data_IF_926446157238
#
_entry.id   IF_926446157238
#
_cell.length_a   1.000
_cell.length_b   1.000
_cell.length_c   1.000
_cell.angle_alpha   90.00
_cell.angle_beta   90.00
_cell.angle_gamma   90.00
#
_symmetry.space_group_name_H-M   'P 1'
#
loop_
_entity.id
_entity.type
_entity.pdbx_description
1 polymer ?
#
# COMPACT_ATOMS: atom_id res chain seq x y z
N UNK A 1 -49.91 -18.56 36.24
CA UNK A 1 -50.39 -17.21 34.76
C UNK A 1 -49.31 -17.67 33.49
N UNK A 2 -50.21 -17.83 32.45
CA UNK A 2 -50.47 -17.04 31.75
C UNK A 2 -49.52 -16.04 30.88
N UNK A 3 -48.84 -15.60 30.09
CA UNK A 3 -48.89 -16.60 28.54
C UNK A 3 -48.64 -15.49 27.41
N UNK A 4 -48.67 -15.78 26.33
CA UNK A 4 -49.65 -14.41 24.98
C UNK A 4 -48.00 -13.33 24.94
N UNK A 5 -47.51 -13.21 23.84
CA UNK A 5 -47.50 -14.14 22.08
C UNK A 5 -46.57 -14.06 21.40
N UNK A 6 -46.66 -14.62 20.17
CA UNK A 6 -46.13 -14.52 18.80
C UNK A 6 -46.63 -13.27 17.97
N UNK A 7 -46.33 -12.17 16.78
CA UNK A 7 -46.66 -11.91 16.05
C UNK A 7 -45.42 -10.71 15.62
N UNK A 8 -44.94 -9.97 14.56
CA UNK A 8 -45.33 -9.97 12.80
C UNK A 8 -44.75 -9.26 12.06
N UNK A 9 -44.26 -9.21 11.15
CA UNK A 9 -44.96 -9.51 9.71
C UNK A 9 -43.71 -9.40 9.09
N UNK A 10 -43.82 -10.14 7.43
CA UNK A 10 -42.60 -10.10 6.40
C UNK A 10 -43.02 -8.68 5.93
N UNK A 11 -42.22 -8.41 5.33
CA UNK A 11 -42.60 -7.51 4.05
C UNK A 11 -41.04 -7.68 2.69
N UNK A 12 -41.61 -8.42 1.49
CA UNK A 12 -40.57 -8.63 0.36
C UNK A 12 -41.32 -7.08 -0.31
N UNK A 13 -40.04 -6.31 -1.26
CA UNK A 13 -40.67 -5.78 -2.22
C UNK A 13 -39.44 -5.63 -3.43
N UNK A 14 -39.70 -6.22 -4.54
CA UNK A 14 -39.26 -6.13 -6.00
C UNK A 14 -39.30 -5.09 -6.77
N UNK A 15 -38.35 -4.58 -7.13
CA UNK A 15 -37.95 -3.38 -8.58
C UNK A 15 -36.83 -3.67 -8.68
N UNK A 16 -37.39 -4.11 -10.45
CA UNK A 16 -35.33 -3.74 -11.09
C UNK A 16 -36.56 -3.59 -12.52
N UNK A 17 -35.42 -3.11 -13.42
CA UNK A 17 -34.01 -2.43 -13.88
C UNK A 17 -34.58 -1.15 -14.79
N UNK A 18 -33.73 -0.03 -14.73
CA UNK A 18 -33.59 0.58 -16.11
C UNK A 18 -31.71 0.75 -16.84
N UNK A 19 -32.34 0.81 -18.22
CA UNK A 19 -30.69 0.63 -19.07
C UNK A 19 -30.49 1.51 -19.48
N UNK A 20 -29.17 2.36 -19.62
CA UNK A 20 -28.70 2.95 -20.58
C UNK A 20 -27.77 2.74 -20.86
N UNK A 21 -27.43 2.23 -21.94
CA UNK A 21 -26.12 2.13 -22.79
C UNK A 21 -25.94 3.06 -23.82
N UNK A 22 -25.01 3.90 -24.28
CA UNK A 22 -24.49 5.17 -25.04
C UNK A 22 -23.51 4.86 -25.35
N UNK A 23 -23.15 4.15 -26.92
CA UNK A 23 -21.89 3.64 -27.72
C UNK A 23 -21.92 4.90 -28.49
N UNK A 24 -20.47 5.39 -28.21
CA UNK A 24 -19.87 6.23 -29.41
C UNK A 24 -18.89 5.54 -29.96
N UNK A 25 -19.08 5.47 -31.19
CA UNK A 25 -18.21 4.81 -32.51
C UNK A 25 -17.38 6.13 -32.80
N UNK A 26 -16.18 6.39 -32.76
CA UNK A 26 -15.67 7.39 -33.82
C UNK A 26 -14.32 7.00 -34.66
N UNK A 27 -14.26 6.87 -35.45
CA UNK A 27 -13.00 6.10 -36.59
C UNK A 27 -12.80 7.10 -37.91
N UNK A 28 -11.94 7.61 -38.06
CA UNK A 28 -11.45 8.31 -39.30
C UNK A 28 -9.73 8.85 -38.88
N UNK A 29 -9.02 8.46 -39.34
CA UNK A 29 -8.46 8.68 -40.47
C UNK A 29 -7.63 10.19 -40.78
N UNK A 30 -6.36 10.14 -40.09
CA UNK A 30 -5.30 9.88 -41.05
C UNK A 30 -5.24 10.48 -43.01
N UNK A 31 -4.61 12.27 -43.08
CA UNK A 31 -4.09 11.94 -44.10
C UNK A 31 -2.75 12.31 -43.99
N UNK A 32 -1.68 11.99 -44.65
CA UNK A 32 -0.14 11.45 -44.66
C UNK A 32 0.23 12.97 -45.47
N UNK A 33 1.43 13.34 -45.39
CA UNK A 33 2.26 14.82 -45.99
C UNK A 33 3.51 14.23 -46.18
N UNK A 34 4.43 13.82 -46.93
CA UNK A 34 5.62 13.72 -47.27
C UNK A 34 6.19 14.73 -48.45
N UNK A 35 7.40 14.81 -49.17
CA UNK A 35 8.33 15.36 -48.50
C UNK A 35 9.42 16.76 -49.56
N UNK A 36 10.36 17.33 -48.91
CA UNK A 36 11.25 18.05 -49.86
C UNK A 36 12.02 18.00 -48.88
N UNK A 37 13.85 17.74 -49.97
CA UNK A 37 15.03 17.23 -49.38
C UNK A 37 15.79 18.22 -50.91
N UNK A 38 17.13 18.93 -50.90
CA UNK A 38 17.77 18.88 -49.36
C UNK A 38 19.10 19.92 -49.87
N UNK A 39 20.15 20.66 -49.85
CA UNK A 39 21.16 20.69 -50.31
C UNK A 39 22.31 21.54 -49.08
N UNK A 40 23.74 21.47 -49.04
CA UNK A 40 24.48 20.72 -49.78
C UNK A 40 25.93 21.56 -49.03
N UNK A 41 27.44 20.87 -49.37
CA UNK A 41 28.56 20.87 -49.41
C UNK A 41 29.04 20.69 -47.48
N UNK A 42 29.58 19.72 -47.25
CA UNK A 42 31.17 19.15 -47.65
C UNK A 42 32.27 20.41 -47.52
N UNK A 43 32.95 19.55 -46.57
CA UNK A 43 33.68 20.69 -46.04
C UNK A 43 34.75 20.62 -44.89
N UNK A 44 35.57 19.11 -45.37
CA UNK A 44 37.00 19.24 -44.94
C UNK A 44 37.16 17.90 -43.50
N UNK A 45 38.19 17.27 -43.00
CA UNK A 45 38.44 16.75 -42.21
C UNK A 45 40.01 17.67 -41.28
N UNK A 46 40.22 17.63 -39.80
CA UNK A 46 41.54 17.72 -39.39
C UNK A 46 41.30 17.19 -37.96
N UNK A 47 41.77 16.63 -37.68
CA UNK A 47 42.65 15.89 -36.26
C UNK A 47 43.52 16.68 -35.41
N UNK A 48 42.60 17.34 -34.17
CA UNK A 48 43.53 17.71 -33.16
C UNK A 48 42.76 17.97 -32.14
N UNK A 49 43.33 17.21 -30.76
CA UNK A 49 43.92 16.62 -29.79
C UNK A 49 42.83 16.28 -29.06
N UNK A 50 42.22 15.14 -28.04
CA UNK A 50 41.91 14.87 -26.52
C UNK A 50 42.37 16.04 -25.80
N UNK A 51 41.55 16.56 -25.46
CA UNK A 51 42.01 17.67 -24.19
C UNK A 51 40.49 17.83 -23.26
N UNK A 52 40.83 16.54 -22.08
CA UNK A 52 39.60 16.70 -21.12
C UNK A 52 39.68 17.97 -20.57
N UNK A 53 38.36 18.63 -20.37
CA UNK A 53 38.02 19.54 -20.38
C UNK A 53 36.10 19.22 -19.86
N UNK A 54 36.10 19.35 -18.31
CA UNK A 54 34.47 18.84 -17.77
C UNK A 54 33.44 19.57 -18.22
N UNK A 55 32.59 19.14 -18.71
CA UNK A 55 31.26 19.59 -19.06
C UNK A 55 30.14 19.15 -18.39
N UNK A 56 29.24 19.55 -17.34
CA UNK A 56 28.67 18.82 -16.23
C UNK A 56 27.49 18.84 -17.36
N UNK A 57 26.78 17.14 -17.79
CA UNK A 57 25.28 16.39 -18.10
C UNK A 57 25.53 16.30 -17.08
N UNK A 58 25.08 17.02 -15.87
CA UNK A 58 23.71 16.50 -14.88
C UNK A 58 23.49 14.87 -14.65
N UNK A 59 24.60 14.81 -13.64
CA UNK A 59 24.34 13.17 -13.43
C UNK A 59 23.50 14.00 -12.29
N UNK A 60 22.29 12.34 -12.03
CA UNK A 60 21.45 11.94 -11.25
C UNK A 60 22.26 11.82 -9.45
N UNK A 61 23.38 12.47 -9.23
CA UNK A 61 24.39 11.89 -8.17
C UNK A 61 24.19 12.76 -6.75
N UNK A 62 22.31 12.82 -6.36
CA UNK A 62 22.68 12.72 -5.08
C UNK A 62 22.31 11.28 -4.40
N UNK A 63 22.94 10.34 -4.88
CA UNK A 63 22.83 8.78 -4.12
C UNK A 63 23.13 8.76 -2.66
N UNK A 64 21.64 9.75 -2.51
CA UNK A 64 22.16 8.52 -1.01
C UNK A 64 21.38 7.19 -1.19
N UNK A 65 22.51 6.30 -0.62
CA UNK A 65 22.66 4.78 -0.98
C UNK A 65 21.08 4.76 -0.48
N UNK A 66 20.27 3.83 -1.76
CA UNK A 66 19.12 3.30 -1.50
C UNK A 66 18.98 2.04 0.07
N UNK A 67 19.15 2.58 1.22
CA UNK A 67 19.58 1.28 2.25
C UNK A 67 19.48 -0.04 2.11
N UNK A 68 17.78 0.12 1.87
CA UNK A 68 17.14 -1.21 1.80
C UNK A 68 15.90 -0.69 1.02
N UNK A 69 15.59 -1.95 -0.48
CA UNK A 69 14.54 -1.95 -0.92
C UNK A 69 13.82 -3.10 -0.72
N UNK A 70 12.47 -3.00 -0.36
CA UNK A 70 11.49 -4.06 -0.11
C UNK A 70 10.36 -2.97 -0.38
N UNK A 71 8.83 -3.97 -0.68
CA UNK A 71 7.32 -3.10 -1.13
C UNK A 71 7.48 -2.64 -2.76
N UNK A 72 6.17 -2.36 -2.74
CA UNK A 72 5.77 -1.48 -4.05
C UNK A 72 6.41 -0.64 -4.49
N UNK A 73 6.85 -0.46 -5.43
CA UNK A 73 7.32 0.87 -5.88
C UNK A 73 5.90 2.25 -5.82
N UNK A 74 6.28 3.25 -5.85
CA UNK A 74 5.55 4.24 -5.73
C UNK A 74 4.78 4.49 -7.14
N UNK A 75 3.35 4.84 -7.17
CA UNK A 75 2.25 4.73 -8.49
C UNK A 75 1.87 3.45 -8.85
N UNK A 76 2.59 1.93 -7.87
CA UNK A 76 1.85 0.99 -8.03
C UNK A 76 0.60 0.77 -7.63
N UNK A 77 -0.79 -0.13 -8.15
CA UNK A 77 -1.68 -0.28 -7.75
C UNK A 77 -1.57 -1.70 -7.04
N UNK A 78 -2.16 -1.54 -5.66
CA UNK A 78 -1.76 -2.63 -4.37
C UNK A 78 -2.75 -4.10 -4.92
N UNK A 79 -2.35 -4.98 -4.97
CA UNK A 79 -2.91 -6.29 -5.98
C UNK A 79 -3.91 -6.86 -4.63
N UNK A 80 -5.05 -7.65 -5.17
CA UNK A 80 -5.64 -8.38 -4.01
C UNK A 80 -5.04 -9.65 -3.42
N UNK A 81 -4.95 -9.59 -2.36
CA UNK A 81 -4.60 -11.02 -1.48
C UNK A 81 -5.66 -11.39 -0.09
N UNK A 82 -5.57 -11.89 0.26
CA UNK A 82 -6.16 -12.81 1.29
C UNK A 82 -5.49 -12.70 2.73
N UNK A 83 -5.72 -12.72 3.86
CA UNK A 83 -5.14 -12.44 5.40
C UNK A 83 -6.27 -13.51 6.15
N UNK A 84 -5.63 -13.90 7.42
CA UNK A 84 -7.10 -14.43 8.60
C UNK A 84 -6.98 -12.98 9.91
N UNK A 85 -8.30 -12.34 9.27
CA UNK A 85 -8.17 -11.52 10.62
C UNK A 85 -8.33 -11.88 12.26
N UNK A 86 -7.48 -11.00 13.09
CA UNK A 86 -7.37 -11.81 14.41
C UNK A 86 -7.67 -10.88 15.48
N UNK A 87 -7.94 -9.75 15.16
CA UNK A 87 -8.18 -8.71 16.34
C UNK A 87 -8.80 -7.33 15.79
N UNK A 88 -9.60 -7.39 14.57
CA UNK A 88 -10.25 -6.56 13.90
C UNK A 88 -11.52 -6.94 13.89
N UNK A 89 -12.94 -6.23 13.39
CA UNK A 89 -14.35 -6.44 13.04
C UNK A 89 -14.70 -7.85 12.58
N UNK A 90 -13.55 -8.75 11.73
CA UNK A 90 -13.99 -9.43 10.96
C UNK A 90 -13.09 -10.89 11.83
N UNK A 91 -12.76 -10.77 13.10
CA UNK A 91 -12.14 -11.83 13.38
C UNK A 91 -12.33 -13.06 13.63
N UNK A 92 -11.54 -14.13 12.70
CA UNK A 92 -11.59 -15.23 12.38
C UNK A 92 -12.39 -15.77 10.92
N UNK A 93 -11.96 -14.36 10.22
CA UNK A 93 -12.54 -14.73 8.76
C UNK A 93 -11.30 -14.43 8.33
N UNK A 94 -11.49 -15.27 6.70
CA UNK A 94 -10.55 -15.18 5.56
C UNK A 94 -10.75 -13.78 4.59
N UNK A 95 -10.29 -12.82 4.74
CA UNK A 95 -10.58 -11.66 3.71
C UNK A 95 -9.56 -10.59 3.07
N UNK A 96 -9.72 -10.11 1.98
CA UNK A 96 -9.27 -9.13 1.43
C UNK A 96 -9.35 -7.91 1.87
N UNK A 97 -8.72 -7.49 2.75
CA UNK A 97 -8.29 -5.81 3.21
C UNK A 97 -8.07 -4.28 1.78
N UNK A 98 -7.61 -4.85 1.09
CA UNK A 98 -7.77 -4.13 -0.19
C UNK A 98 -8.83 -3.91 -1.23
N UNK A 99 -9.68 -4.85 -0.89
CA UNK A 99 -11.40 -5.34 -1.72
C UNK A 99 -12.23 -4.76 -0.58
N UNK A 100 -11.60 -4.63 0.56
CA UNK A 100 -12.66 -4.07 2.29
C UNK A 100 -12.49 -2.78 2.07
N UNK A 101 -11.52 -2.00 1.83
CA UNK A 101 -11.43 -0.61 1.98
C UNK A 101 -11.76 0.34 1.09
N UNK A 102 -11.43 -0.74 -0.39
CA UNK A 102 -11.94 0.21 -2.07
C UNK A 102 -10.50 1.19 -1.79
N UNK A 103 -11.03 2.79 -2.32
CA UNK A 103 -10.27 3.48 -2.44
C UNK A 103 -10.14 4.62 -1.13
N UNK A 104 -10.35 4.13 -0.36
CA UNK A 104 -9.88 4.80 1.02
C UNK A 104 -8.26 4.82 1.26
N UNK A 105 -8.20 6.18 1.73
CA UNK A 105 -6.77 6.20 2.44
C UNK A 105 -6.44 5.02 3.50
N UNK A 106 -5.22 3.90 3.28
CA UNK A 106 -4.73 2.94 3.25
C UNK A 106 -3.18 2.57 3.95
N UNK A 107 -2.92 2.68 5.30
CA UNK A 107 -1.66 1.82 5.94
C UNK A 107 -1.76 0.64 5.58
N UNK A 108 -0.85 0.11 4.75
CA UNK A 108 -0.39 -1.45 5.26
C UNK A 108 0.88 -1.33 5.81
N UNK A 109 0.79 -2.51 6.94
CA UNK A 109 2.17 -3.21 7.72
C UNK A 109 2.65 -3.69 7.62
N UNK A 110 3.38 -4.88 6.72
CA UNK A 110 3.88 -6.11 6.99
C UNK A 110 5.38 -5.89 8.01
N UNK A 111 4.85 -7.40 9.09
CA UNK A 111 5.78 -7.47 10.47
C UNK A 111 6.10 -8.77 10.08
N UNK A 112 7.56 -9.21 10.67
CA UNK A 112 7.91 -10.67 11.36
C UNK A 112 7.89 -10.56 12.99
N UNK A 113 8.57 -9.60 13.39
CA UNK A 113 8.57 -9.57 14.71
C UNK A 113 7.50 -8.33 15.38
N UNK A 114 7.49 -8.60 17.07
CA UNK A 114 6.53 -7.23 17.41
C UNK A 114 7.70 -7.03 18.56
N UNK A 115 8.77 -6.04 18.58
CA UNK A 115 9.54 -5.60 18.91
C UNK A 115 9.16 -4.41 19.32
N UNK A 116 9.44 -3.78 20.66
CA UNK A 116 8.83 -2.11 20.96
C UNK A 116 9.03 -1.17 20.47
N UNK A 117 9.91 -0.75 19.56
CA UNK A 117 9.81 0.01 18.19
C UNK A 117 8.20 -0.16 17.19
N UNK A 118 8.32 -1.22 16.75
CA UNK A 118 7.00 -2.11 15.79
C UNK A 118 5.54 -1.95 16.69
N UNK A 119 5.74 -2.00 17.96
CA UNK A 119 4.80 -1.96 18.49
C UNK A 119 4.50 -0.41 19.09
N UNK A 120 5.29 0.37 19.22
CA UNK A 120 5.14 1.64 18.83
C UNK A 120 4.40 2.55 17.72
N UNK A 121 5.04 1.95 16.88
CA UNK A 121 4.80 2.25 15.43
C UNK A 121 2.90 1.71 15.29
N UNK A 122 2.62 0.68 15.40
CA UNK A 122 1.34 0.40 15.28
C UNK A 122 0.35 1.18 16.17
N UNK A 123 1.03 1.63 17.24
CA UNK A 123 0.43 2.53 18.66
C UNK A 123 -0.11 4.09 17.78
N UNK A 124 0.68 4.36 17.47
CA UNK A 124 0.49 5.96 16.56
C UNK A 124 -0.18 5.51 15.26
N UNK A 125 0.01 4.67 14.56
CA UNK A 125 -1.10 4.55 13.42
C UNK A 125 -2.32 4.24 13.97
N UNK A 126 -2.58 3.65 14.69
CA UNK A 126 -3.85 3.45 15.53
C UNK A 126 -4.57 4.70 15.54
N UNK A 127 -3.66 5.73 16.69
CA UNK A 127 -3.94 6.91 16.48
C UNK A 127 -4.59 7.70 15.46
N UNK A 128 -3.79 7.65 14.28
CA UNK A 128 -3.61 8.23 13.20
C UNK A 128 -5.01 8.05 12.60
N UNK A 129 -5.21 6.37 12.52
CA UNK A 129 -6.88 5.93 12.29
C UNK A 129 -8.20 6.50 12.85
N UNK A 130 -7.84 7.21 13.86
CA UNK A 130 -8.89 7.54 15.07
C UNK A 130 -8.96 8.68 14.66
N UNK A 131 -7.59 9.46 14.59
CA UNK A 131 -7.67 11.25 14.38
C UNK A 131 -8.87 11.32 12.66
N UNK A 132 -8.48 10.63 12.07
CA UNK A 132 -8.46 10.83 10.55
C UNK A 132 -9.54 9.64 10.01
N UNK A 133 -10.91 9.83 10.73
CA UNK A 133 -12.20 8.79 10.54
C UNK A 133 -12.93 9.44 10.26
N UNK A 134 -13.40 11.13 9.63
CA UNK A 134 -13.83 11.57 8.63
C UNK A 134 -13.15 11.24 7.45
N UNK A 135 -12.23 11.03 7.34
CA UNK A 135 -11.30 11.25 5.83
C UNK A 135 -11.66 9.71 5.70
N UNK A 136 -11.92 8.78 6.47
CA UNK A 136 -12.28 7.25 6.28
C UNK A 136 -10.61 6.68 6.16
N UNK A 137 -9.79 7.52 6.51
CA UNK A 137 -8.46 6.43 6.90
C UNK A 137 -8.52 5.04 7.60
N UNK A 138 -7.65 4.14 6.86
CA UNK A 138 -8.04 2.86 7.67
C UNK A 138 -6.42 2.13 7.67
N UNK A 139 -5.78 1.09 8.58
CA UNK A 139 -4.74 0.39 8.78
C UNK A 139 -5.20 -0.94 8.63
N UNK A 140 -4.00 -1.76 8.55
CA UNK A 140 -3.87 -3.12 9.01
C UNK A 140 -2.83 -3.72 9.02
N UNK A 141 -2.56 -4.54 9.94
CA UNK A 141 -1.28 -5.22 10.02
C UNK A 141 -1.10 -6.62 9.48
N UNK A 142 -0.19 -7.19 8.77
CA UNK A 142 -0.28 -8.19 8.10
C UNK A 142 1.26 -9.13 8.86
N UNK A 143 1.17 -10.21 9.60
CA UNK A 143 2.17 -11.01 9.92
C UNK A 143 2.67 -12.09 9.25
N UNK A 144 3.62 -12.17 8.76
CA UNK A 144 4.25 -12.56 8.29
C UNK A 144 5.51 -14.02 8.64
N UNK A 145 4.83 -14.92 9.19
CA UNK A 145 5.48 -16.16 10.35
C UNK A 145 5.54 -17.59 9.80
N UNK A 146 5.97 -18.45 10.35
CA UNK A 146 6.47 -19.61 9.45
C UNK A 146 5.29 -20.64 10.43
N UNK A 147 4.63 -19.73 11.11
CA UNK A 147 3.96 -20.40 12.23
C UNK A 147 2.27 -19.86 12.52
N UNK A 148 1.27 -19.29 11.15
CA UNK A 148 0.42 -18.63 11.50
C UNK A 148 -0.73 -18.63 12.29
N UNK A 149 -1.07 -20.54 12.75
CA UNK A 149 -1.59 -20.42 13.69
C UNK A 149 -1.57 -20.19 15.02
N UNK A 150 0.11 -20.47 15.59
CA UNK A 150 0.20 -20.06 16.66
C UNK A 150 0.46 -18.66 17.11
N UNK A 151 0.71 -17.90 16.09
CA UNK A 151 0.47 -16.03 16.20
C UNK A 151 -0.12 -15.56 16.80
N UNK A 152 -1.52 -16.04 16.35
CA UNK A 152 -3.25 -15.61 16.99
C UNK A 152 -3.58 -15.20 18.42
N UNK A 153 -2.90 -16.50 19.42
CA UNK A 153 -3.23 -16.05 20.35
C UNK A 153 -2.23 -14.73 21.51
N UNK A 154 -0.91 -14.70 20.45
CA UNK A 154 -0.43 -13.50 21.31
C UNK A 154 -0.44 -12.10 20.15
N UNK A 155 -0.91 -12.41 18.93
CA UNK A 155 -1.40 -10.74 18.68
C UNK A 155 -3.02 -10.79 19.22
N UNK A 156 -3.57 -10.95 19.81
CA UNK A 156 -4.55 -10.72 20.78
C UNK A 156 -4.20 -10.27 21.86
N UNK A 157 -3.41 -10.48 22.62
CA UNK A 157 -2.35 -9.94 23.53
C UNK A 157 -1.85 -9.17 23.31
N UNK A 158 -0.95 -8.91 22.30
CA UNK A 158 -0.59 -7.50 22.18
C UNK A 158 -1.26 -6.60 21.30
N UNK A 159 -2.61 -6.58 20.96
CA UNK A 159 -3.60 -5.74 20.70
C UNK A 159 -4.31 -5.11 21.88
N UNK A 160 -4.49 -5.79 22.93
CA UNK A 160 -4.87 -5.97 24.03
C UNK A 160 -4.26 -5.02 25.05
N UNK A 161 -2.56 -5.40 25.32
CA UNK A 161 -1.96 -4.76 26.27
C UNK A 161 -1.20 -3.46 25.63
N UNK A 162 -1.35 -3.09 24.29
CA UNK A 162 -0.65 -2.00 23.46
C UNK A 162 -2.06 -1.05 23.48
N UNK A 163 -3.20 -1.26 23.73
CA UNK A 163 -4.73 -0.75 23.47
C UNK A 163 -5.19 -0.10 21.84
N UNK A 164 -4.04 -1.06 20.77
CA UNK A 164 -4.32 -1.08 19.11
C UNK A 164 -6.53 -1.62 18.82
N UNK A 165 -6.69 -0.47 18.95
CA UNK A 165 -8.54 -0.65 18.50
C UNK A 165 -8.59 -0.36 17.46
N UNK A 166 -8.26 0.29 16.53
CA UNK A 166 -9.00 0.21 15.12
C UNK A 166 -7.92 -0.19 13.95
N UNK A 167 -6.92 -0.88 14.42
CA UNK A 167 -5.74 -1.23 13.52
C UNK A 167 -5.79 -3.00 13.51
N UNK A 168 -6.72 -3.76 12.80
CA UNK A 168 -6.66 -5.19 12.90
C UNK A 168 -5.02 -5.66 12.76
N UNK A 169 -5.29 -6.76 13.47
CA UNK A 169 -3.76 -7.69 13.63
C UNK A 169 -4.51 -8.64 12.59
N UNK A 170 -3.38 -8.97 11.72
CA UNK A 170 -3.80 -10.00 10.82
C UNK A 170 -2.52 -10.82 10.40
N UNK A 171 -2.75 -11.92 9.98
CA UNK A 171 -1.82 -13.58 9.84
C UNK A 171 -2.12 -13.74 8.16
N UNK A 172 -0.95 -13.68 7.55
CA UNK A 172 -0.79 -14.21 6.01
C UNK A 172 -0.61 -15.24 5.73
N UNK A 173 -1.20 -16.49 5.18
CA UNK A 173 -1.04 -17.61 5.09
C UNK A 173 0.28 -18.24 4.57
N UNK A 174 1.34 -17.27 4.13
CA UNK A 174 2.74 -17.67 3.39
C UNK A 174 3.64 -16.52 4.06
N UNK A 175 4.74 -16.74 3.95
CA UNK A 175 6.10 -16.85 4.70
C UNK A 175 6.76 -15.61 4.37
N UNK A 176 6.87 -15.21 2.56
CA UNK A 176 7.70 -14.58 1.84
C UNK A 176 7.17 -13.29 1.65
N UNK A 177 5.71 -12.84 2.53
CA UNK A 177 4.59 -11.80 2.04
C UNK A 177 3.95 -11.77 0.55
N UNK A 178 2.71 -11.33 0.44
CA UNK A 178 1.68 -11.55 -1.06
C UNK A 178 2.32 -10.96 -2.10
N UNK A 179 1.83 -12.13 -3.13
CA UNK A 179 2.54 -11.99 -4.55
C UNK A 179 2.03 -10.20 -4.66
N UNK A 180 3.45 -9.72 -5.64
CA UNK A 180 2.94 -8.15 -5.92
C UNK A 180 3.03 -7.08 -4.88
N UNK A 181 3.42 -7.93 -3.78
CA UNK A 181 3.64 -6.88 -2.86
C UNK A 181 5.25 -6.82 -2.60
N UNK A 182 6.42 -7.82 -2.98
CA UNK A 182 7.20 -7.57 -3.03
C UNK A 182 8.52 -7.24 -2.05
N UNK A 183 7.82 -7.77 -0.55
CA UNK A 183 8.27 -7.74 0.56
C UNK A 183 9.23 -8.47 0.87
N UNK A 184 10.82 -7.97 1.01
CA UNK A 184 12.33 -8.80 1.04
C UNK A 184 12.05 -9.62 2.36
N UNK A 185 12.62 -10.87 2.19
CA UNK A 185 12.63 -11.82 3.52
C UNK A 185 13.60 -10.86 4.32
N UNK A 186 14.25 -9.75 4.29
CA UNK A 186 15.56 -9.09 5.01
C UNK A 186 14.76 -7.56 5.66
N UNK A 187 13.09 -7.59 5.10
CA UNK A 187 12.08 -6.74 6.03
C UNK A 187 11.63 -7.44 6.85
N UNK A 188 12.12 -6.50 8.08
CA UNK A 188 11.24 -6.55 9.42
C UNK A 188 9.99 -6.01 9.83
N UNK A 189 10.06 -4.70 9.00
CA UNK A 189 8.95 -4.00 9.02
C UNK A 189 8.65 -2.89 7.48
N UNK A 190 7.77 -3.51 7.08
CA UNK A 190 7.95 -2.75 5.77
C UNK A 190 6.30 -2.38 5.80
N UNK A 191 6.17 -0.82 5.58
CA UNK A 191 5.13 -0.42 5.66
C UNK A 191 5.05 0.67 4.29
N UNK A 192 3.68 0.24 3.60
CA UNK A 192 3.33 0.73 2.12
C UNK A 192 1.97 1.86 2.47
N UNK A 193 1.97 2.90 2.14
CA UNK A 193 0.99 3.58 2.49
C UNK A 193 0.05 3.96 0.66
N UNK A 194 -1.24 4.23 0.69
CA UNK A 194 -2.16 3.91 -0.57
C UNK A 194 -3.06 5.08 -0.68
N UNK A 195 -3.43 5.44 -1.84
CA UNK A 195 -5.13 6.05 -1.87
C UNK A 195 -5.02 6.04 -3.25
N UNK A 196 -5.85 4.32 -3.80
CA UNK A 196 -5.89 4.23 -4.84
C UNK A 196 -4.86 2.86 -5.31
N UNK A 197 -3.19 3.98 -5.49
CA UNK A 197 -2.17 3.82 -5.73
C UNK A 197 -1.10 4.06 -4.41
N UNK A 198 -0.20 3.30 -4.67
CA UNK A 198 1.13 3.66 -3.61
C UNK A 198 1.32 4.65 -3.98
N UNK A 199 1.51 5.72 -2.24
CA UNK A 199 2.04 6.94 -2.22
C UNK A 199 3.54 7.15 -1.46
N UNK A 200 3.60 6.25 -0.81
CA UNK A 200 4.57 6.02 0.32
C UNK A 200 5.05 4.68 0.48
N UNK A 201 6.25 4.37 0.52
CA UNK A 201 7.01 3.03 0.72
C UNK A 201 7.83 3.14 1.71
N UNK A 202 8.02 2.48 3.20
CA UNK A 202 9.20 2.54 3.81
C UNK A 202 9.63 1.35 4.18
N UNK A 203 10.65 0.50 4.07
CA UNK A 203 11.37 -0.40 4.80
C UNK A 203 12.43 -1.01 5.33
N UNK A 204 12.31 -1.53 7.08
CA UNK A 204 13.16 -1.28 7.36
C UNK A 204 13.70 -3.13 8.15
N UNK A 205 14.85 -2.94 8.18
CA UNK A 205 15.56 -4.53 8.06
C UNK A 205 15.45 -4.38 9.79
N UNK A 206 15.94 -5.83 10.63
CA UNK A 206 16.10 -6.07 12.27
C UNK A 206 16.67 -4.78 12.64
N UNK A 207 16.33 -3.87 14.33
CA UNK A 207 16.59 -2.77 15.16
C UNK A 207 17.31 -1.73 13.51
N UNK A 208 16.48 -1.42 12.74
CA UNK A 208 16.56 -0.39 11.48
C UNK A 208 15.01 0.73 12.31
N UNK A 209 14.58 0.23 12.61
CA UNK A 209 12.98 1.05 13.32
C UNK A 209 13.20 1.80 14.51
N UNK A 210 13.52 2.77 14.51
CA UNK A 210 13.56 3.79 15.66
C UNK A 210 13.07 5.02 15.64
N UNK A 211 12.78 5.98 16.99
CA UNK A 211 12.18 6.93 16.75
C UNK A 211 11.86 7.87 15.58
N UNK A 212 13.09 8.14 14.74
CA UNK A 212 12.88 9.19 14.01
C UNK A 212 12.31 8.48 12.42
N UNK A 213 12.35 7.24 12.17
CA UNK A 213 11.62 6.17 11.29
C UNK A 213 10.36 5.96 11.48
N UNK A 214 10.19 5.94 12.65
CA UNK A 214 8.30 6.12 13.30
C UNK A 214 8.42 7.36 12.90
N UNK A 215 8.64 8.51 13.27
CA UNK A 215 8.21 9.40 13.03
C UNK A 215 8.08 10.31 11.48
N UNK A 216 8.95 9.66 10.80
CA UNK A 216 8.84 9.73 9.24
C UNK A 216 7.74 8.89 8.78
N UNK A 217 7.66 7.43 9.01
CA UNK A 217 6.37 6.98 8.75
C UNK A 217 5.02 7.56 9.51
N UNK A 218 4.87 8.19 10.50
CA UNK A 218 3.43 8.95 10.62
C UNK A 218 3.68 10.04 9.48
N UNK A 219 4.65 11.43 9.46
CA UNK A 219 4.64 12.00 8.42
C UNK A 219 3.67 11.97 6.79
N UNK A 220 4.21 10.48 6.69
CA UNK A 220 3.80 9.86 5.13
C UNK A 220 2.22 9.78 5.02
N UNK A 221 1.36 9.52 6.44
CA UNK A 221 0.11 9.59 6.56
C UNK A 221 -0.57 10.66 5.66
N UNK A 222 0.20 11.64 5.39
CA UNK A 222 -0.36 13.18 5.14
C UNK A 222 -0.64 13.04 3.57
N UNK A 223 0.01 12.25 3.03
CA UNK A 223 0.17 11.98 1.60
C UNK A 223 -0.91 11.00 1.02
N UNK A 224 -1.82 10.55 2.02
CA UNK A 224 -2.77 9.96 1.42
C UNK A 224 -3.99 10.12 2.09
N UNK A 225 -4.38 11.32 2.90
CA UNK A 225 -5.38 11.76 3.72
C UNK A 225 -5.52 13.10 2.72
N UNK A 226 -6.10 13.23 1.80
CA UNK A 226 -6.48 14.43 1.40
C UNK A 226 -8.22 15.08 1.63
#
# INVERSE_FOLDING_TARGET
MQGIRLNKILATSVVAPLIVVTLFSGCGQTEVSEPVKPDSELGVAAEIPEIEADIEELEMNETQEVAFRSGMEIGEVPPAFHVVDVTGAHRGKHLCYRCLYGDRPVVGIFVRDFDDNTKTLIKKIDQEVKLHQDKKMAAFVVVLTDEPESAKSDLEKIATENEIKNVPLTVYLGTDGPVGYNVAKGAEVNVMMWQGDVKANRAFQKGQLNDQGIEEVIADTELIIN
#
